data_IF_164495013617
#
_entry.id   IF_164495013617
#
_cell.length_a   1.000
_cell.length_b   1.000
_cell.length_c   1.000
_cell.angle_alpha   90.00
_cell.angle_beta   90.00
_cell.angle_gamma   90.00
#
_symmetry.space_group_name_H-M   'P 1'
#
loop_
_entity.id
_entity.type
_entity.pdbx_description
1 polymer ?
#
# COMPACT_ATOMS: atom_id res chain seq x y z
N UNK A 1 -19.83 -32.35 -6.93
CA UNK A 1 -19.09 -32.77 -6.10
C UNK A 1 -18.72 -31.03 -5.86
N UNK A 2 -18.73 -31.57 -4.49
CA UNK A 2 -18.25 -29.53 -4.09
C UNK A 2 -16.65 -29.59 -3.45
N UNK A 3 -16.25 -28.99 -3.89
CA UNK A 3 -14.91 -28.60 -3.22
C UNK A 3 -14.53 -27.39 -2.15
N UNK A 4 -14.02 -27.35 -1.45
CA UNK A 4 -14.08 -26.28 -0.14
C UNK A 4 -12.87 -26.24 0.08
N UNK A 5 -12.12 -25.18 0.22
CA UNK A 5 -11.03 -24.40 0.39
C UNK A 5 -11.46 -23.55 1.45
N UNK A 6 -10.17 -23.90 2.31
CA UNK A 6 -9.81 -22.76 3.22
C UNK A 6 -8.86 -21.90 3.11
N UNK A 7 -9.29 -20.43 2.98
CA UNK A 7 -8.24 -19.21 2.61
C UNK A 7 -7.56 -18.67 3.86
N UNK A 8 -6.29 -18.97 4.04
CA UNK A 8 -5.38 -18.84 5.60
C UNK A 8 -5.40 -17.16 5.50
N UNK A 9 -5.21 -16.48 4.63
CA UNK A 9 -4.86 -15.21 4.46
C UNK A 9 -4.86 -14.28 3.53
N UNK A 10 -4.36 -13.16 3.06
CA UNK A 10 -4.57 -12.33 1.98
C UNK A 10 -3.55 -13.38 0.65
N UNK A 11 -2.44 -13.41 0.79
CA UNK A 11 -1.65 -13.95 0.09
C UNK A 11 -2.50 -15.39 -0.93
N UNK A 12 -2.54 -16.01 0.13
CA UNK A 12 -3.78 -17.03 -0.66
C UNK A 12 -4.85 -16.77 -1.58
N UNK A 13 -5.33 -16.18 -1.44
CA UNK A 13 -6.07 -14.87 -1.85
C UNK A 13 -5.93 -14.21 -2.78
N UNK A 14 -5.34 -13.60 -2.90
CA UNK A 14 -3.76 -13.06 -4.16
C UNK A 14 -3.88 -13.97 -5.36
N UNK A 15 -3.22 -15.63 -4.92
CA UNK A 15 -2.96 -16.17 -6.19
C UNK A 15 -4.32 -17.22 -7.04
N UNK A 16 -5.78 -17.02 -6.03
CA UNK A 16 -6.92 -17.39 -6.33
C UNK A 16 -7.17 -16.65 -7.70
N UNK A 17 -7.33 -15.18 -7.25
CA UNK A 17 -7.84 -14.22 -8.06
C UNK A 17 -7.09 -14.16 -9.09
N UNK A 18 -8.37 -13.88 -10.36
CA UNK A 18 -8.03 -13.18 -12.07
C UNK A 18 -8.32 -12.33 -12.82
N UNK A 19 -7.74 -11.80 -13.40
CA UNK A 19 -8.65 -11.19 -14.36
C UNK A 19 -8.23 -9.49 -13.65
N UNK A 20 -9.86 -8.77 -13.60
CA UNK A 20 -9.62 -7.59 -12.98
C UNK A 20 -9.37 -7.36 -11.52
N UNK A 21 -9.99 -8.71 -10.90
CA UNK A 21 -10.27 -8.58 -9.52
C UNK A 21 -8.10 -8.27 -8.61
N UNK A 22 -6.75 -8.71 -9.93
CA UNK A 22 -5.64 -8.87 -9.61
C UNK A 22 -5.40 -7.16 -9.34
N UNK A 23 -5.59 -6.71 -10.06
CA UNK A 23 -5.66 -5.42 -9.78
C UNK A 23 -5.87 -4.67 -8.78
N UNK A 24 -7.00 -5.04 -8.05
CA UNK A 24 -7.94 -4.62 -7.07
C UNK A 24 -7.11 -4.94 -5.62
N UNK A 25 -6.68 -6.51 -5.74
CA UNK A 25 -5.47 -7.23 -4.76
C UNK A 25 -4.13 -6.23 -4.87
N UNK A 26 -3.67 -5.63 -6.22
CA UNK A 26 -2.57 -5.21 -6.33
C UNK A 26 -2.61 -4.12 -5.48
N UNK A 27 -3.76 -3.06 -5.88
CA UNK A 27 -4.05 -1.69 -5.24
C UNK A 27 -3.72 -1.71 -3.58
N UNK A 28 -5.14 -2.94 -3.13
CA UNK A 28 -5.34 -3.00 -1.48
C UNK A 28 -3.62 -3.35 -0.81
N UNK A 29 -2.61 -4.11 -1.31
CA UNK A 29 -1.23 -4.78 -1.36
C UNK A 29 -0.61 -3.43 -0.92
N UNK A 30 -0.31 -2.67 -2.44
CA UNK A 30 0.37 -1.44 -1.97
C UNK A 30 -0.17 -0.34 -1.16
N UNK A 31 -1.57 -0.48 -0.92
CA UNK A 31 -1.52 0.89 0.21
C UNK A 31 -1.80 -0.23 1.59
N UNK A 32 -1.02 -0.68 1.95
CA UNK A 32 -0.63 -1.97 3.38
C UNK A 32 -2.14 -2.35 4.03
N UNK A 33 -3.35 -2.74 2.95
CA UNK A 33 -4.34 -2.48 3.37
C UNK A 33 -5.02 -3.64 3.79
N UNK A 34 -4.39 -5.09 3.69
CA UNK A 34 -4.70 -6.49 3.41
C UNK A 34 -5.27 -6.82 4.49
N UNK A 35 -4.92 -6.32 5.60
CA UNK A 35 -5.85 -6.76 7.50
C UNK A 35 -7.58 -6.59 7.18
N UNK A 36 -7.43 -4.77 6.85
CA UNK A 36 -8.59 -4.54 6.72
C UNK A 36 -9.50 -5.32 5.61
N UNK A 37 -9.05 -5.67 4.58
CA UNK A 37 -9.99 -5.75 3.49
C UNK A 37 -10.16 -7.37 3.88
N UNK A 38 -9.10 -8.35 4.34
CA UNK A 38 -9.69 -9.76 4.94
C UNK A 38 -10.81 -9.60 5.93
N UNK A 39 -10.72 -9.10 6.90
CA UNK A 39 -11.55 -8.83 7.87
C UNK A 39 -13.23 -8.29 7.04
N UNK A 40 -13.06 -6.98 6.51
CA UNK A 40 -14.17 -6.88 5.51
C UNK A 40 -14.70 -7.83 4.66
N UNK A 41 -13.97 -8.62 4.30
CA UNK A 41 -14.08 -10.08 3.33
C UNK A 41 -14.99 -10.44 4.15
N UNK A 42 -14.39 -11.28 5.38
CA UNK A 42 -15.26 -12.13 5.65
C UNK A 42 -16.69 -11.79 6.31
N UNK A 43 -16.36 -10.01 6.42
CA UNK A 43 -18.27 -9.91 6.94
C UNK A 43 -18.83 -10.11 5.90
N UNK A 44 -18.60 -9.85 4.57
CA UNK A 44 -19.17 -9.78 3.26
C UNK A 44 -20.01 -11.54 3.21
N UNK A 45 -19.25 -12.19 3.68
CA UNK A 45 -19.58 -13.83 3.39
C UNK A 45 -19.97 -14.33 4.39
N UNK A 46 -19.71 -14.00 5.56
CA UNK A 46 -20.35 -14.23 7.31
C UNK A 46 -21.51 -15.50 7.01
N UNK A 47 -22.21 -15.30 6.47
CA UNK A 47 -23.54 -16.03 6.51
C UNK A 47 -23.33 -17.31 5.31
N UNK A 48 -22.82 -16.93 4.24
CA UNK A 48 -22.61 -18.45 3.54
C UNK A 48 -21.25 -18.34 2.56
N UNK A 49 -20.87 -19.65 2.21
CA UNK A 49 -19.62 -19.71 1.72
C UNK A 49 -19.81 -19.45 0.47
N UNK A 50 -18.97 -18.51 -0.11
CA UNK A 50 -19.18 -18.58 -1.73
C UNK A 50 -18.13 -18.93 -2.03
N UNK A 51 -17.96 -19.55 -3.49
CA UNK A 51 -17.49 -19.97 -4.36
C UNK A 51 -16.14 -19.30 -4.72
N UNK A 52 -14.99 -19.48 -5.69
CA UNK A 52 -13.82 -18.79 -6.12
C UNK A 52 -14.36 -17.40 -7.17
N UNK A 53 -15.53 -17.97 -7.70
CA UNK A 53 -16.13 -16.94 -8.78
C UNK A 53 -16.79 -16.08 -8.03
N UNK A 54 -17.21 -16.38 -6.98
CA UNK A 54 -17.89 -15.18 -6.59
C UNK A 54 -17.40 -14.07 -5.93
N UNK A 55 -16.16 -14.75 -5.33
CA UNK A 55 -15.02 -13.86 -4.45
C UNK A 55 -14.25 -13.55 -5.61
N UNK A 56 -13.68 -13.68 -6.69
CA UNK A 56 -13.23 -12.91 -7.62
C UNK A 56 -14.10 -11.91 -8.43
N UNK A 57 -15.69 -12.59 -8.57
CA UNK A 57 -16.16 -11.23 -9.67
C UNK A 57 -16.54 -10.10 -8.45
N UNK A 58 -16.61 -10.30 -6.76
CA UNK A 58 -17.32 -9.19 -6.11
C UNK A 58 -16.04 -8.43 -6.29
N UNK A 59 -14.37 -8.62 -5.94
CA UNK A 59 -13.59 -8.45 -5.93
C UNK A 59 -13.29 -7.58 -6.73
N UNK A 60 -13.97 -7.98 -8.11
CA UNK A 60 -13.35 -6.79 -9.22
C UNK A 60 -14.37 -5.98 -9.55
N UNK A 61 -16.30 -6.01 -9.21
CA UNK A 61 -16.97 -5.70 -9.93
C UNK A 61 -17.07 -4.30 -8.62
N UNK A 62 -16.93 -5.16 -7.81
CA UNK A 62 -17.88 -4.34 -6.72
C UNK A 62 -16.31 -3.38 -5.78
N UNK A 63 -15.57 -3.13 -6.47
CA UNK A 63 -13.88 -2.19 -6.22
C UNK A 63 -14.39 -1.04 -5.62
N UNK A 64 -15.20 -0.45 -5.82
CA UNK A 64 -15.42 1.00 -5.29
C UNK A 64 -16.09 1.14 -3.85
N UNK A 65 -16.86 0.20 -3.82
CA UNK A 65 -17.20 -0.47 -2.29
C UNK A 65 -16.25 -1.27 -1.13
N UNK A 66 -15.06 -1.87 -1.82
CA UNK A 66 -14.40 -2.33 -1.20
C UNK A 66 -13.76 -1.26 -0.50
N UNK A 67 -13.19 -0.21 -1.67
CA UNK A 67 -12.16 0.43 -1.15
C UNK A 67 -12.83 1.42 0.10
N UNK A 68 -14.22 2.47 -0.44
CA UNK A 68 -14.70 3.02 0.74
C UNK A 68 -14.66 2.32 1.68
N UNK A 69 -14.67 0.86 1.96
CA UNK A 69 -15.01 0.38 3.50
C UNK A 69 -13.57 -0.32 4.00
N UNK A 70 -12.28 -0.20 3.25
CA UNK A 70 -11.25 -0.01 3.97
C UNK A 70 -10.37 1.06 4.24
N UNK A 71 -11.17 2.16 3.32
CA UNK A 71 -10.38 3.79 3.68
C UNK A 71 -9.68 3.96 2.73
N UNK A 72 -9.63 3.41 1.39
CA UNK A 72 -8.91 3.45 -0.06
C UNK A 72 -9.99 5.02 -0.59
N UNK A 73 -9.23 5.48 -1.66
CA UNK A 73 -9.76 6.80 -2.02
C UNK A 73 -10.27 5.75 -3.24
N UNK A 74 -11.27 6.46 -4.46
CA UNK A 74 -11.52 5.89 -5.56
C UNK A 74 -10.99 5.16 -6.66
N UNK A 75 -9.11 5.98 -6.66
CA UNK A 75 -8.37 5.18 -7.53
C UNK A 75 -7.69 3.99 -6.50
N UNK A 76 -8.11 3.67 -5.73
CA UNK A 76 -6.95 2.80 -4.99
C UNK A 76 -6.07 3.12 -4.17
N UNK A 77 -6.15 4.09 -3.78
CA UNK A 77 -4.76 5.07 -2.98
C UNK A 77 -5.03 5.24 -1.39
N UNK A 78 -4.00 5.53 -0.69
CA UNK A 78 -4.71 6.32 0.78
C UNK A 78 -4.95 7.87 0.45
N UNK A 79 -6.14 7.60 1.55
CA UNK A 79 -5.92 9.43 1.63
C UNK A 79 -5.02 10.17 2.05
N UNK A 80 -5.14 11.48 0.80
CA UNK A 80 -4.29 12.22 1.36
C UNK A 80 -3.55 12.68 2.93
N UNK A 81 -4.18 12.92 3.83
CA UNK A 81 -3.89 12.71 5.35
C UNK A 81 -3.42 11.50 5.58
N UNK A 82 -3.85 10.56 5.41
CA UNK A 82 -2.55 9.21 5.81
C UNK A 82 -1.60 8.89 5.04
N UNK A 83 -1.42 9.30 3.93
CA UNK A 83 -0.40 9.97 2.96
C UNK A 83 1.02 10.61 3.94
N UNK A 84 0.16 11.88 3.98
CA UNK A 84 0.87 12.87 5.15
C UNK A 84 1.89 12.21 5.93
N UNK A 85 0.83 11.61 6.92
CA UNK A 85 1.19 11.12 8.64
C UNK A 85 2.22 10.16 8.10
N UNK A 86 2.20 8.94 6.83
CA UNK A 86 3.31 8.01 6.44
C UNK A 86 4.62 8.85 6.25
N UNK A 87 4.24 9.88 5.17
CA UNK A 87 5.68 10.24 4.83
C UNK A 87 6.47 11.53 5.79
N UNK A 88 5.65 11.91 7.23
CA UNK A 88 6.25 12.76 8.43
C UNK A 88 6.72 11.51 8.87
N UNK A 89 6.80 10.17 9.29
CA UNK A 89 6.77 9.22 9.99
C UNK A 89 8.45 8.81 9.04
N UNK A 90 8.56 8.46 7.78
CA UNK A 90 9.60 8.69 7.15
C UNK A 90 10.64 9.09 6.89
N UNK A 91 10.33 10.38 7.08
CA UNK A 91 11.26 11.89 7.38
C UNK A 91 11.75 11.83 8.79
N UNK A 92 10.73 11.26 9.83
CA UNK A 92 11.42 11.14 11.13
C UNK A 92 12.35 10.20 11.07
N UNK A 93 12.25 9.07 10.37
CA UNK A 93 13.22 8.13 10.42
C UNK A 93 14.71 8.42 10.06
N UNK A 94 14.15 9.17 8.63
CA UNK A 94 15.53 9.97 8.44
C UNK A 94 16.70 10.48 8.67
N UNK A 95 15.81 11.44 9.91
CA UNK A 95 16.80 12.40 10.73
C UNK A 95 17.14 11.47 11.74
N UNK A 96 16.12 10.37 12.50
CA UNK A 96 16.89 9.47 13.62
C UNK A 96 17.50 8.68 13.52
N UNK A 97 17.60 8.00 12.08
CA UNK A 97 18.57 6.76 12.11
C UNK A 97 20.00 7.41 11.08
N UNK A 98 20.76 6.87 11.91
CA UNK A 98 22.40 7.26 11.46
C UNK A 98 22.55 6.16 10.21
N UNK A 99 22.13 4.98 10.42
CA UNK A 99 22.37 3.52 9.54
C UNK A 99 21.25 3.70 8.45
N UNK A 100 21.59 3.14 6.70
CA UNK A 100 21.01 2.99 5.89
C UNK A 100 20.05 1.51 5.98
N UNK A 101 20.53 0.74 6.50
CA UNK A 101 20.12 -0.99 6.56
C UNK A 101 19.06 -0.52 7.85
N UNK A 102 19.19 0.09 9.04
CA UNK A 102 18.03 0.18 9.84
C UNK A 102 17.32 1.27 9.62
N UNK A 103 16.82 2.52 8.49
CA UNK A 103 16.30 3.27 7.92
C UNK A 103 15.76 2.38 7.13
N UNK A 104 16.32 1.33 6.09
CA UNK A 104 15.37 0.70 5.31
C UNK A 104 14.79 -0.51 5.72
N UNK A 105 14.43 -0.86 6.95
CA UNK A 105 14.03 -2.60 7.38
C UNK A 105 12.87 -2.44 6.91
N UNK A 106 11.96 -1.22 7.02
CA UNK A 106 10.26 -1.65 6.29
C UNK A 106 10.07 -0.81 5.04
N UNK A 107 10.95 -1.24 4.18
CA UNK A 107 10.60 -0.29 3.00
C UNK A 107 9.52 -0.91 1.88
N UNK A 108 8.37 -1.59 2.70
CA UNK A 108 6.90 -1.61 2.42
C UNK A 108 6.01 -0.69 2.27
N UNK A 109 6.19 0.12 3.65
CA UNK A 109 6.07 1.15 4.14
C UNK A 109 6.38 2.40 4.63
N UNK A 110 7.98 2.74 3.21
CA UNK A 110 8.26 3.86 3.44
C UNK A 110 7.79 4.60 2.38
N UNK A 111 6.97 5.89 2.37
CA UNK A 111 6.77 6.32 1.26
C UNK A 111 8.30 7.17 0.19
N UNK A 112 9.12 6.97 0.71
CA UNK A 112 10.55 6.83 -0.20
C UNK A 112 10.36 5.78 -1.36
N UNK A 113 9.97 4.86 -0.94
CA UNK A 113 9.63 3.51 -1.86
C UNK A 113 9.04 4.30 -3.33
N UNK A 114 8.05 4.91 -2.74
CA UNK A 114 7.01 5.82 -4.07
C UNK A 114 8.03 6.34 -4.99
N UNK A 115 9.37 6.90 -4.43
CA UNK A 115 10.21 7.59 -5.71
C UNK A 115 11.63 6.41 -6.00
N UNK A 116 11.42 5.56 -5.14
CA UNK A 116 12.49 4.33 -5.33
C UNK A 116 12.26 3.67 -6.26
N UNK A 117 12.77 3.31 -7.50
CA UNK A 117 12.45 1.99 -8.68
C UNK A 117 13.53 0.44 -7.76
N UNK A 118 14.79 0.78 -6.93
CA UNK A 118 15.78 0.26 -6.38
C UNK A 118 15.81 0.56 -5.16
N UNK A 119 16.19 -0.38 -4.39
CA UNK A 119 16.91 -0.28 -2.75
C UNK A 119 18.01 0.72 -3.02
N UNK A 120 18.77 0.85 -4.03
CA UNK A 120 19.96 1.62 -4.67
C UNK A 120 19.58 2.80 -4.58
N UNK A 121 18.45 3.13 -5.15
CA UNK A 121 18.07 5.15 -5.31
C UNK A 121 17.26 5.23 -3.67
N UNK A 122 17.14 4.50 -3.22
CA UNK A 122 16.43 5.18 -1.21
C UNK A 122 18.05 5.00 -1.50
N UNK A 123 18.83 4.22 -1.29
CA UNK A 123 19.86 4.65 -0.68
C UNK A 123 20.71 6.13 -1.40
N UNK A 124 20.77 6.16 -2.23
CA UNK A 124 20.99 7.79 -2.58
C UNK A 124 20.27 8.98 -2.10
N UNK A 125 19.20 8.72 -2.03
CA UNK A 125 18.14 9.51 -1.36
C UNK A 125 18.48 9.83 0.09
N UNK A 126 18.72 9.09 1.18
CA UNK A 126 19.45 8.61 2.56
C UNK A 126 20.76 9.57 2.50
N UNK A 127 21.58 8.93 1.96
CA UNK A 127 22.88 9.88 1.66
C UNK A 127 22.86 10.70 1.95
N UNK A 128 22.42 11.36 0.47
CA UNK A 128 22.12 12.79 0.09
C UNK A 128 21.59 13.59 1.17
N UNK A 129 20.25 13.08 1.59
CA UNK A 129 20.10 13.57 3.45
C UNK A 129 21.08 14.08 4.05
N UNK A 130 21.74 12.84 4.37
CA UNK A 130 22.62 12.75 5.45
C UNK A 130 23.87 13.86 5.10
N UNK A 131 24.16 14.01 3.91
CA UNK A 131 25.58 14.71 3.60
C UNK A 131 25.08 16.27 3.25
N UNK A 132 23.52 16.46 3.81
CA UNK A 132 22.90 17.96 3.01
C UNK A 132 22.89 18.26 2.31
N UNK A 133 22.80 17.92 0.94
CA UNK A 133 22.77 18.10 -0.22
C UNK A 133 21.14 18.03 -0.11
N UNK A 134 20.19 17.07 0.15
CA UNK A 134 18.75 17.29 0.15
C UNK A 134 18.39 17.83 1.69
N UNK A 135 17.69 18.58 1.38
CA UNK A 135 16.85 19.04 2.73
C UNK A 135 15.25 18.70 2.74
N UNK A 136 14.38 18.30 3.91
CA UNK A 136 12.38 18.15 4.05
C UNK A 136 11.95 18.04 2.81
N UNK A 137 12.34 19.79 2.65
CA UNK A 137 11.69 19.92 1.69
C UNK A 137 11.86 19.54 0.08
N UNK A 138 12.91 19.27 -0.28
CA UNK A 138 13.51 18.26 -1.43
C UNK A 138 12.83 17.35 -1.55
N UNK A 139 12.80 16.26 -0.61
CA UNK A 139 12.32 15.21 -0.03
C UNK A 139 10.92 14.97 -0.21
N UNK A 140 10.32 16.21 0.28
CA UNK A 140 8.75 16.21 -0.17
C UNK A 140 7.99 16.52 -1.56
N UNK A 141 9.08 17.49 -2.10
CA UNK A 141 9.29 17.59 -3.88
C UNK A 141 9.24 16.49 -4.30
N UNK A 142 10.20 15.48 -4.24
CA UNK A 142 10.50 14.36 -4.93
C UNK A 142 8.93 13.51 -5.00
N UNK A 143 8.69 13.02 -3.48
CA UNK A 143 7.20 12.48 -3.38
C UNK A 143 6.32 12.80 -4.00
N UNK A 144 6.01 14.32 -3.92
CA UNK A 144 4.92 14.93 -4.86
C UNK A 144 4.81 14.92 -6.51
N UNK A 145 6.44 14.79 -6.96
CA UNK A 145 6.54 14.50 -8.20
C UNK A 145 5.81 13.73 -8.45
N UNK A 146 6.18 12.29 -7.71
CA UNK A 146 6.27 10.87 -8.36
C UNK A 146 4.58 10.32 -8.06
N UNK A 147 4.31 10.98 -7.00
CA UNK A 147 2.95 10.36 -6.39
C UNK A 147 1.86 11.42 -7.03
N UNK A 148 1.97 12.58 -7.74
CA UNK A 148 1.33 13.97 -7.88
C UNK A 148 0.10 14.27 -6.99
N UNK A 149 0.69 14.07 -5.57
CA UNK A 149 -0.15 14.48 -4.67
C UNK A 149 0.33 16.20 -4.47
N UNK A 150 -0.37 16.90 -4.04
CA UNK A 150 -0.11 18.19 -3.34
C UNK A 150 -0.50 18.17 -2.00
N UNK A 151 0.07 17.42 -1.13
CA UNK A 151 -0.01 17.30 0.26
C UNK A 151 0.75 18.30 1.33
N UNK A 152 1.12 19.12 0.39
CA UNK A 152 2.18 20.14 1.05
C UNK A 152 1.54 21.78 0.91
N UNK A 153 -0.09 22.16 0.47
CA UNK A 153 -0.12 23.34 0.11
C UNK A 153 -0.94 23.71 1.90
#
# INVERSE_FOLDING_TARGET
>A
MEIRKEINGFYELADMVWSGAVDTIADIQNADKENEFMNFLEMVFCDDIPTDTEVNDFIWFERDYIYENIGLTENGNLPEDEMEETLNESIESLENEDDFEEFCQDCDRCILNEICSTCRDCQDVFDNYKNGVYDVDDIKSMVKEETGLEIWM
#
